data_IF_734343124121
#
_entry.id   IF_734343124121
#
_cell.length_a   1.000
_cell.length_b   1.000
_cell.length_c   1.000
_cell.angle_alpha   90.00
_cell.angle_beta   90.00
_cell.angle_gamma   90.00
#
_symmetry.space_group_name_H-M   'P 1'
#
loop_
_entity.id
_entity.type
_entity.pdbx_description
1 polymer ?
#
# COMPACT_ATOMS: atom_id res chain seq x y z
N UNK A 1 13.45 -19.73 -11.28
CA UNK A 1 11.77 -19.55 -10.88
C UNK A 1 12.09 -20.00 -9.22
N UNK A 2 11.62 -18.27 -9.25
CA UNK A 2 12.23 -18.11 -7.55
C UNK A 2 10.76 -18.80 -6.74
N UNK A 3 10.65 -18.96 -5.33
CA UNK A 3 10.03 -19.18 -4.93
C UNK A 3 9.39 -18.55 -3.43
N UNK A 4 8.65 -17.22 -4.16
CA UNK A 4 8.39 -16.54 -2.76
C UNK A 4 7.38 -16.79 -1.82
N UNK A 5 7.11 -16.61 -0.89
CA UNK A 5 5.90 -16.61 -0.13
C UNK A 5 5.30 -15.11 0.23
N UNK A 6 4.07 -15.21 0.06
CA UNK A 6 3.39 -13.92 0.58
C UNK A 6 2.60 -13.89 1.74
N UNK A 7 2.67 -12.83 2.44
CA UNK A 7 2.20 -12.69 4.21
C UNK A 7 1.53 -11.43 3.92
N UNK A 8 0.32 -11.61 4.72
CA UNK A 8 -0.69 -10.36 4.70
C UNK A 8 0.04 -9.76 6.15
N UNK A 9 -0.06 -8.41 6.21
CA UNK A 9 0.59 -7.63 7.63
C UNK A 9 -0.64 -6.51 7.36
N UNK A 10 -1.20 -6.65 8.38
CA UNK A 10 -2.86 -6.38 8.70
C UNK A 10 -2.58 -4.88 9.30
N UNK A 11 -2.50 -3.77 9.54
CA UNK A 11 -2.02 -2.91 10.14
C UNK A 11 -2.97 -1.97 10.84
N UNK A 12 -4.00 -1.56 10.61
CA UNK A 12 -5.22 -0.91 10.58
C UNK A 12 -6.60 -2.12 10.30
N UNK A 13 -7.38 -1.28 11.03
CA UNK A 13 -8.96 -1.46 10.94
C UNK A 13 -9.71 -0.25 10.69
N UNK A 14 -10.87 -0.23 10.10
CA UNK A 14 -11.84 0.59 9.77
C UNK A 14 -12.99 0.03 10.43
N UNK A 15 -13.28 0.40 11.15
CA UNK A 15 -15.02 -0.08 11.51
C UNK A 15 -16.05 0.40 10.87
N UNK A 16 -16.17 1.38 10.32
CA UNK A 16 -17.05 2.19 9.46
C UNK A 16 -16.66 2.31 8.17
N UNK A 17 -15.96 1.36 7.57
CA UNK A 17 -16.07 1.87 5.80
C UNK A 17 -17.72 2.20 4.66
N UNK A 18 -17.42 2.86 4.47
CA UNK A 18 -18.74 3.25 3.56
C UNK A 18 -18.63 1.71 2.32
N UNK A 19 -19.32 1.19 1.82
CA UNK A 19 -18.87 -0.07 0.80
C UNK A 19 -19.38 0.09 -0.49
N UNK A 20 -19.42 1.60 -1.18
CA UNK A 20 -19.99 2.31 -1.90
C UNK A 20 -18.32 2.59 -2.68
N UNK A 21 -17.70 3.09 -1.29
CA UNK A 21 -16.56 3.91 -2.16
C UNK A 21 -15.77 2.66 -2.60
N UNK A 22 -16.17 1.11 -2.32
CA UNK A 22 -15.24 -0.31 -2.56
C UNK A 22 -16.36 -0.87 -3.86
N UNK A 23 -17.68 -0.85 -4.30
CA UNK A 23 -18.49 -1.26 -4.83
C UNK A 23 -19.21 0.03 -5.56
N UNK A 24 -18.42 0.38 -6.95
CA UNK A 24 -19.29 1.03 -8.14
C UNK A 24 -20.75 1.08 -8.06
N UNK A 25 -21.46 2.55 -7.12
CA UNK A 25 -22.87 2.10 -7.72
C UNK A 25 -23.65 1.45 -7.04
N UNK A 26 -22.90 0.35 -5.58
CA UNK A 26 -23.70 -0.21 -5.03
C UNK A 26 -23.35 -0.17 -3.51
N UNK A 27 -24.46 -0.50 -2.64
CA UNK A 27 -24.28 -0.78 -1.26
C UNK A 27 -23.80 0.58 -0.40
N UNK A 28 -24.42 1.65 -0.73
CA UNK A 28 -24.83 2.89 -0.16
C UNK A 28 -25.66 3.05 1.35
N UNK A 29 -24.66 3.41 1.80
CA UNK A 29 -24.84 3.38 3.21
C UNK A 29 -25.07 2.09 3.92
N UNK A 30 -24.35 1.02 3.42
CA UNK A 30 -23.85 -0.02 4.12
C UNK A 30 -22.52 0.31 4.36
N UNK A 31 -22.04 0.00 5.67
CA UNK A 31 -20.75 0.12 6.74
C UNK A 31 -20.13 -1.28 6.52
N UNK A 32 -18.75 -1.04 7.10
CA UNK A 32 -18.44 -2.75 7.04
C UNK A 32 -16.76 -2.43 7.54
N UNK A 33 -16.38 -3.32 8.28
CA UNK A 33 -15.48 -3.44 8.97
C UNK A 33 -14.14 -3.29 7.83
N UNK A 34 -13.12 -2.58 7.39
CA UNK A 34 -12.31 -3.28 6.54
C UNK A 34 -10.33 -3.14 7.00
N UNK A 35 -9.76 -3.80 7.03
CA UNK A 35 -8.51 -4.18 7.17
C UNK A 35 -7.72 -3.61 6.39
N UNK A 36 -6.99 -2.50 6.88
CA UNK A 36 -5.91 -1.97 5.77
C UNK A 36 -4.68 -2.84 6.05
N UNK A 37 -4.28 -3.07 4.59
CA UNK A 37 -3.22 -4.78 4.47
C UNK A 37 -2.26 -3.76 3.47
N UNK A 38 -0.75 -4.32 4.05
CA UNK A 38 0.23 -4.12 3.30
C UNK A 38 0.52 -6.08 3.02
N UNK A 39 1.65 -5.97 2.06
CA UNK A 39 2.32 -7.26 1.88
C UNK A 39 3.77 -7.45 2.20
N UNK A 40 4.29 -8.63 2.73
CA UNK A 40 5.16 -8.95 3.02
C UNK A 40 5.80 -10.22 1.59
N UNK A 41 6.31 -10.25 1.07
CA UNK A 41 6.71 -11.16 -0.13
C UNK A 41 8.45 -11.80 -0.10
N UNK A 42 8.61 -13.03 0.81
CA UNK A 42 9.73 -13.41 1.06
C UNK A 42 10.45 -14.47 0.00
N UNK A 43 11.57 -14.55 -0.12
CA UNK A 43 12.15 -15.59 -1.06
C UNK A 43 13.16 -15.18 -1.91
N UNK A 44 13.97 -15.93 -2.50
CA UNK A 44 15.33 -15.66 -3.15
C UNK A 44 16.29 -14.90 -2.50
N UNK A 45 16.08 -14.72 -0.80
CA UNK A 45 17.14 -14.26 -0.41
C UNK A 45 16.59 -12.56 -0.15
N UNK A 46 14.88 -12.14 -0.91
CA UNK A 46 15.12 -10.71 -0.59
C UNK A 46 13.90 -10.79 0.01
N UNK A 47 13.49 -9.56 0.77
CA UNK A 47 12.31 -9.25 1.73
C UNK A 47 11.63 -7.91 1.05
N UNK A 48 10.21 -8.12 0.26
CA UNK A 48 10.12 -7.33 -0.60
C UNK A 48 8.61 -6.76 0.55
N UNK A 49 8.53 -5.62 0.46
CA UNK A 49 7.27 -4.64 0.89
C UNK A 49 6.40 -4.66 -0.26
N UNK A 50 4.66 -4.95 -0.65
CA UNK A 50 4.10 -4.46 -1.03
C UNK A 50 3.31 -2.99 -0.36
N UNK A 51 3.48 -2.21 -0.29
CA UNK A 51 2.85 -0.85 0.62
C UNK A 51 3.55 -0.97 1.82
N UNK A 52 3.19 0.09 2.85
CA UNK A 52 3.87 0.40 4.12
C UNK A 52 2.70 0.35 5.10
N UNK A 53 1.43 0.49 4.77
CA UNK A 53 -0.15 0.60 5.29
C UNK A 53 -0.10 1.94 6.13
N UNK A 54 -1.16 2.17 7.02
CA UNK A 54 -1.66 3.24 7.26
C UNK A 54 -0.53 3.87 8.74
N UNK A 55 -0.75 5.20 9.27
CA UNK A 55 -0.75 6.04 9.89
C UNK A 55 -1.26 5.33 11.43
N UNK A 56 -0.88 5.81 12.65
CA UNK A 56 -1.35 5.43 14.37
C UNK A 56 -3.10 5.62 14.21
N UNK A 57 -3.96 5.22 14.70
CA UNK A 57 -5.03 4.76 14.87
C UNK A 57 -5.97 6.03 14.96
N UNK A 58 -5.29 7.43 16.30
CA UNK A 58 -5.77 8.49 16.52
C UNK A 58 -5.79 9.19 15.20
N UNK A 59 -4.23 9.63 14.65
CA UNK A 59 -4.42 10.06 13.17
C UNK A 59 -5.44 10.12 12.02
N UNK A 60 -5.43 8.49 11.89
CA UNK A 60 -5.98 7.92 10.95
C UNK A 60 -8.00 8.53 11.56
N UNK A 61 -8.14 8.16 12.34
CA UNK A 61 -9.59 8.45 13.33
C UNK A 61 -10.13 10.37 12.98
N UNK A 62 -9.28 10.72 13.44
CA UNK A 62 -9.18 12.23 12.96
C UNK A 62 -9.32 12.86 11.24
N UNK A 63 -8.54 12.09 10.65
CA UNK A 63 -8.39 12.68 9.31
C UNK A 63 -9.24 11.86 8.75
N UNK A 64 -9.32 10.44 8.19
CA UNK A 64 -9.98 9.71 7.82
C UNK A 64 -11.35 8.70 8.13
N UNK A 65 -11.22 7.78 8.53
CA UNK A 65 -11.89 6.86 9.39
C UNK A 65 -11.95 6.28 10.51
N UNK A 66 -13.02 6.28 11.35
CA UNK A 66 -12.26 5.77 13.38
C UNK A 66 -11.91 4.69 12.62
N UNK A 67 -10.80 4.31 13.90
CA UNK A 67 -10.06 3.45 13.09
C UNK A 67 -9.14 2.85 14.63
N UNK A 68 -8.95 1.64 14.60
CA UNK A 68 -7.98 0.96 16.10
C UNK A 68 -7.00 0.06 15.27
N UNK A 69 -6.27 -0.10 16.24
CA UNK A 69 -4.79 -0.88 15.99
C UNK A 69 -4.62 -1.58 17.55
N UNK A 70 -3.97 -2.93 17.36
CA UNK A 70 -3.90 -3.50 18.74
C UNK A 70 -2.09 -3.42 18.21
N UNK A 71 -1.68 -3.56 19.49
CA UNK A 71 -0.06 -3.30 19.62
C UNK A 71 0.54 -4.31 18.79
N UNK A 72 0.20 -5.60 18.09
CA UNK A 72 0.72 -6.40 17.43
C UNK A 72 0.87 -6.19 15.83
N UNK A 73 -0.19 -5.47 15.63
CA UNK A 73 -0.88 -4.91 14.04
C UNK A 73 0.40 -3.45 13.86
N UNK A 74 0.89 -3.29 15.04
CA UNK A 74 2.41 -2.16 14.38
C UNK A 74 3.24 -2.55 13.84
N UNK A 75 3.34 -2.25 12.47
CA UNK A 75 3.98 -2.70 11.39
C UNK A 75 5.18 -3.06 11.61
N UNK A 76 6.00 -2.57 12.41
CA UNK A 76 7.59 -3.13 13.38
C UNK A 76 7.27 -4.08 14.14
N UNK A 77 5.92 -4.75 14.60
CA UNK A 77 6.03 -5.87 15.35
C UNK A 77 5.27 -7.12 14.52
N UNK A 78 4.29 -6.36 13.48
CA UNK A 78 4.18 -7.27 12.72
C UNK A 78 5.61 -8.24 12.32
N UNK A 79 6.83 -7.22 11.55
CA UNK A 79 8.20 -7.61 11.23
C UNK A 79 8.64 -8.45 11.86
N UNK A 80 8.51 -7.84 13.21
CA UNK A 80 9.26 -8.96 14.60
C UNK A 80 8.99 -10.19 14.84
N UNK A 81 7.59 -10.05 14.43
CA UNK A 81 6.93 -11.68 14.63
C UNK A 81 7.27 -12.59 13.89
N UNK A 82 7.78 -12.22 12.42
CA UNK A 82 8.71 -13.16 11.37
C UNK A 82 10.24 -12.99 11.64
N UNK A 83 10.36 -12.38 12.37
CA UNK A 83 12.28 -12.06 12.86
C UNK A 83 12.90 -11.32 12.13
N UNK A 84 12.17 -10.43 11.00
CA UNK A 84 12.98 -9.62 10.14
C UNK A 84 12.64 -8.25 10.84
N UNK A 85 13.86 -7.27 10.92
CA UNK A 85 14.00 -6.16 11.18
C UNK A 85 13.82 -4.97 10.08
N UNK A 86 13.32 -4.15 10.41
CA UNK A 86 12.79 -3.04 9.00
C UNK A 86 14.19 -2.67 8.12
N UNK A 87 15.21 -2.94 8.80
CA UNK A 87 16.42 -2.84 8.02
C UNK A 87 16.81 -3.75 6.84
N UNK A 88 16.23 -4.50 7.09
CA UNK A 88 16.27 -6.28 6.42
C UNK A 88 15.17 -6.05 5.21
N UNK A 89 14.99 -5.00 5.21
CA UNK A 89 13.86 -4.61 3.89
C UNK A 89 14.22 -4.29 2.40
N UNK A 90 14.67 -5.09 1.70
CA UNK A 90 15.53 -4.72 0.50
C UNK A 90 14.91 -3.79 -0.43
N UNK A 91 13.23 -3.75 -0.90
CA UNK A 91 12.67 -3.27 -1.65
C UNK A 91 10.79 -2.69 -0.85
N UNK A 92 10.32 -1.66 -1.18
CA UNK A 92 9.31 -1.61 -1.10
C UNK A 92 8.31 -1.07 -2.79
N UNK A 93 7.38 -1.76 -3.38
CA UNK A 93 6.81 -1.70 -4.07
C UNK A 93 5.88 -0.36 -3.52
N UNK A 94 5.20 0.79 -3.83
CA UNK A 94 4.19 1.83 -3.74
C UNK A 94 3.05 1.16 -4.60
N UNK A 95 2.08 0.65 -4.41
CA UNK A 95 1.01 0.55 -5.62
C UNK A 95 -0.04 1.86 -6.05
N UNK A 96 -0.19 2.54 -5.00
CA UNK A 96 -0.43 3.60 -4.94
C UNK A 96 0.10 4.45 -3.80
N UNK A 97 -0.55 6.23 -3.82
CA UNK A 97 0.43 7.20 -2.25
C UNK A 97 -0.99 7.54 -1.77
N UNK A 98 -1.92 6.83 -1.57
CA UNK A 98 -2.90 7.09 0.07
C UNK A 98 -2.09 6.87 0.60
N UNK A 99 -2.82 7.73 1.70
CA UNK A 99 -2.33 7.69 3.25
C UNK A 99 -2.18 6.60 3.68
N UNK A 100 -3.08 5.13 3.37
CA UNK A 100 -3.20 4.18 3.67
C UNK A 100 -1.96 3.00 3.30
N UNK A 101 -1.66 3.21 2.16
CA UNK A 101 -0.26 2.22 1.52
C UNK A 101 0.86 2.92 1.84
N UNK A 102 1.43 4.40 2.49
CA UNK A 102 2.84 4.62 1.94
C UNK A 102 3.76 5.72 3.19
N UNK A 103 2.16 5.30 4.61
CA UNK A 103 2.62 6.07 5.44
C UNK A 103 3.93 5.62 6.37
N UNK A 104 4.76 4.74 6.64
CA UNK A 104 5.12 4.15 7.20
C UNK A 104 6.94 3.93 6.84
N UNK A 105 7.11 4.96 5.54
CA UNK A 105 7.92 4.35 4.96
C UNK A 105 9.51 5.06 5.72
N UNK A 106 9.58 5.77 6.30
CA UNK A 106 10.30 6.11 7.48
C UNK A 106 11.05 4.74 7.87
N UNK A 107 10.04 3.88 8.62
CA UNK A 107 10.54 2.73 9.56
C UNK A 107 11.70 1.55 8.50
N UNK A 108 11.88 2.28 7.12
CA UNK A 108 12.43 0.99 6.13
C UNK A 108 13.74 1.30 5.32
N UNK A 109 14.55 1.94 6.17
CA UNK A 109 16.20 2.80 6.30
C UNK A 109 16.77 2.14 4.92
N UNK A 110 16.96 1.34 4.21
CA UNK A 110 17.62 0.61 3.52
C UNK A 110 17.31 0.10 2.00
N UNK A 111 15.56 0.35 2.35
CA UNK A 111 14.51 -0.41 1.02
C UNK A 111 14.54 0.88 -0.40
N UNK A 112 14.92 0.14 -1.17
CA UNK A 112 14.74 0.82 -2.62
C UNK A 112 13.41 1.33 -2.60
N UNK A 113 12.35 1.96 -2.93
CA UNK A 113 11.15 2.53 -3.19
C UNK A 113 10.68 2.41 -4.59
N UNK A 114 9.61 1.56 -4.95
CA UNK A 114 9.48 2.07 -6.36
C UNK A 114 8.37 2.66 -6.40
N UNK A 115 7.62 3.53 -7.45
CA UNK A 115 6.46 4.26 -7.34
C UNK A 115 6.34 4.91 -8.87
N UNK A 116 5.06 4.37 -9.52
CA UNK A 116 4.84 4.62 -10.70
C UNK A 116 4.83 6.20 -10.99
N UNK A 117 5.19 7.04 -11.91
CA UNK A 117 5.51 8.57 -12.33
C UNK A 117 4.53 9.09 -12.42
N UNK A 118 3.35 8.32 -12.82
CA UNK A 118 1.84 8.93 -13.27
C UNK A 118 1.10 8.80 -11.92
N UNK A 119 1.77 8.23 -10.99
CA UNK A 119 1.30 8.19 -9.34
C UNK A 119 1.90 9.30 -8.59
N UNK A 120 2.89 9.40 -8.61
CA UNK A 120 3.83 10.58 -8.09
C UNK A 120 3.50 12.22 -8.97
N UNK A 121 3.24 12.25 -9.82
CA UNK A 121 2.75 13.36 -10.99
C UNK A 121 1.58 13.94 -10.41
N UNK A 122 0.32 13.00 -9.94
CA UNK A 122 -0.55 13.26 -9.33
C UNK A 122 -0.81 13.48 -8.29
N UNK A 123 0.42 12.46 -7.45
CA UNK A 123 -0.34 13.00 -5.61
C UNK A 123 0.81 14.42 -5.24
N UNK A 124 1.28 15.17 -6.18
CA UNK A 124 1.92 16.13 -6.00
C UNK A 124 0.25 17.56 -6.17
N UNK A 125 -0.66 17.60 -7.39
CA UNK A 125 -1.82 18.07 -7.05
C UNK A 125 -2.77 17.39 -7.71
N UNK A 126 -3.11 16.61 -6.64
CA UNK A 126 -4.46 15.49 -6.92
C UNK A 126 -5.87 17.04 -7.44
N UNK A 127 -6.87 16.15 -7.79
CA UNK A 127 -7.96 16.70 -7.79
C UNK A 127 -8.74 17.06 -6.66
N UNK A 128 -9.98 18.10 -6.21
CA UNK A 128 -10.38 18.46 -5.42
C UNK A 128 -10.70 17.48 -4.45
N UNK A 129 -11.60 16.44 -5.01
CA UNK A 129 -12.11 15.16 -4.05
C UNK A 129 -11.45 14.37 -3.65
N UNK A 130 -9.89 14.33 -3.93
CA UNK A 130 -8.82 13.26 -3.60
C UNK A 130 -7.91 13.58 -2.83
N UNK A 131 -7.53 15.17 -2.11
CA UNK A 131 -6.91 16.12 -1.38
C UNK A 131 -6.82 15.53 -0.02
N UNK A 132 -7.28 14.40 0.21
CA UNK A 132 -7.56 14.22 1.76
C UNK A 132 -7.06 12.58 1.59
N UNK A 133 -7.13 12.09 0.41
CA UNK A 133 -6.74 10.70 0.23
C UNK A 133 -4.61 10.23 0.05
N UNK A 134 -4.56 11.49 -0.63
CA UNK A 134 -3.41 11.67 -0.78
C UNK A 134 -2.39 12.76 0.18
N UNK A 135 -3.31 12.67 0.91
CA UNK A 135 -2.76 13.98 2.40
C UNK A 135 -2.06 15.35 1.30
N UNK A 136 -2.81 15.71 0.57
CA UNK A 136 -2.14 16.73 -0.19
C UNK A 136 -2.22 18.28 0.77
N UNK A 137 -1.15 18.85 1.02
CA UNK A 137 -0.97 20.35 1.63
C UNK A 137 -2.91 20.96 0.95
N UNK A 138 -2.97 20.54 0.26
CA UNK A 138 -4.00 21.55 -0.43
C UNK A 138 -5.51 21.16 0.45
N UNK A 139 -5.46 19.79 1.36
CA UNK A 139 -6.35 19.47 2.28
C UNK A 139 -6.21 20.08 3.87
N UNK A 140 -4.75 20.65 4.31
CA UNK A 140 -4.13 21.16 5.61
C UNK A 140 -3.86 20.06 6.39
N UNK A 141 -3.26 18.47 5.43
CA UNK A 141 -2.94 17.53 6.06
C UNK A 141 -1.38 17.43 5.43
N UNK A 142 -0.33 16.74 6.07
CA UNK A 142 0.79 16.79 5.39
C UNK A 142 1.13 15.14 4.87
N UNK A 143 1.27 15.17 3.63
CA UNK A 143 1.67 13.67 3.39
C UNK A 143 2.65 12.99 3.41
N UNK A 144 2.44 11.80 3.82
CA UNK A 144 4.03 11.09 4.29
C UNK A 144 4.86 10.40 3.26
N UNK A 145 4.89 10.61 2.26
CA UNK A 145 5.64 10.34 1.18
C UNK A 145 6.71 11.23 0.93
N UNK A 146 6.45 12.31 1.04
CA UNK A 146 7.39 13.24 0.32
C UNK A 146 8.53 13.52 0.76
N UNK A 147 8.75 13.60 2.40
CA UNK A 147 10.02 13.61 2.47
C UNK A 147 11.28 12.42 2.40
N UNK A 148 10.29 11.48 1.82
CA UNK A 148 11.07 10.13 1.08
C UNK A 148 11.09 10.42 -0.38
N UNK A 149 10.76 11.92 -1.23
CA UNK A 149 10.87 11.76 -2.58
C UNK A 149 12.49 11.33 -2.80
N UNK A 150 13.38 11.68 -2.51
CA UNK A 150 15.41 11.50 -2.80
C UNK A 150 15.25 10.34 -2.51
N UNK A 151 14.88 9.01 -1.83
CA UNK A 151 14.65 7.45 -1.61
C UNK A 151 13.73 7.05 -2.67
N UNK A 152 13.08 7.60 -3.67
CA UNK A 152 12.15 6.58 -4.95
C UNK A 152 12.39 6.36 -5.91
N UNK A 153 12.51 5.18 -6.57
CA UNK A 153 13.14 4.94 -7.74
C UNK A 153 11.64 4.75 -8.84
N UNK A 154 11.62 6.34 -9.43
CA UNK A 154 10.53 6.25 -10.25
C UNK A 154 10.26 5.36 -11.59
N UNK A 155 9.30 4.75 -11.92
CA UNK A 155 9.39 3.83 -13.10
C UNK A 155 8.08 4.50 -13.78
N UNK A 156 8.03 4.00 -15.04
CA UNK A 156 7.22 4.01 -16.18
C UNK A 156 6.55 2.68 -16.54
N UNK A 157 4.96 2.42 -16.42
CA UNK A 157 4.66 1.06 -16.97
C UNK A 157 5.33 -0.22 -16.48
N UNK A 158 4.91 -1.30 -16.67
CA UNK A 158 5.00 -2.45 -15.94
C UNK A 158 7.13 -2.27 -16.50
N UNK A 159 7.01 -3.20 -15.23
CA UNK A 159 8.56 -3.65 -14.88
C UNK A 159 8.92 -4.66 -14.12
N UNK A 160 9.77 -5.52 -14.22
CA UNK A 160 10.56 -6.42 -13.90
C UNK A 160 11.28 -5.61 -12.21
N UNK A 161 10.41 -6.23 -10.92
CA UNK A 161 10.88 -5.50 -9.78
C UNK A 161 12.43 -6.40 -9.42
N UNK A 162 12.19 -7.51 -9.79
CA UNK A 162 13.40 -8.65 -9.60
C UNK A 162 13.05 -9.92 -10.03
N UNK A 163 13.89 -11.28 -9.78
CA UNK A 163 13.64 -12.24 -10.64
C UNK A 163 12.45 -13.20 -9.91
N UNK A 164 11.13 -13.15 -10.88
CA UNK A 164 9.92 -13.71 -10.17
C UNK A 164 9.19 -12.57 -9.72
N UNK A 165 9.36 -11.39 -9.44
CA UNK A 165 8.27 -10.04 -9.33
C UNK A 165 8.30 -9.29 -10.30
N UNK A 166 6.93 -9.09 -10.70
CA UNK A 166 6.79 -8.23 -11.88
C UNK A 166 5.47 -7.26 -11.24
N UNK A 167 5.69 -5.92 -11.55
CA UNK A 167 4.89 -5.04 -11.12
C UNK A 167 4.00 -4.38 -12.41
N UNK A 168 2.70 -4.18 -12.69
CA UNK A 168 1.79 -4.17 -13.97
C UNK A 168 0.95 -2.66 -13.37
N UNK A 169 1.69 -1.61 -14.45
CA UNK A 169 1.13 -0.36 -14.26
C UNK A 169 -0.61 -1.10 -14.52
N UNK A 170 -1.86 -0.48 -13.45
CA UNK A 170 -3.22 -0.95 -13.66
C UNK A 170 -3.44 0.68 -13.61
N UNK A 171 -3.86 1.78 -14.49
CA UNK A 171 -4.47 3.16 -14.17
C UNK A 171 -5.92 2.72 -13.59
N UNK A 172 -6.48 2.60 -12.65
CA UNK A 172 -8.32 2.68 -12.21
C UNK A 172 -8.14 3.62 -11.35
N UNK A 173 -8.12 2.98 -10.01
CA UNK A 173 -8.40 3.69 -8.40
C UNK A 173 -7.41 5.04 -8.63
N UNK A 174 -6.54 5.26 -9.36
CA UNK A 174 -5.67 6.28 -9.08
C UNK A 174 -4.53 6.13 -10.33
N UNK A 175 -4.29 7.30 -10.99
CA UNK A 175 -3.86 7.58 -12.60
C UNK A 175 -2.41 6.63 -12.40
N UNK A 176 -1.83 5.99 -11.48
CA UNK A 176 -0.65 5.71 -11.52
C UNK A 176 -0.68 3.95 -10.14
N UNK A 177 -1.90 3.64 -10.05
CA UNK A 177 -2.04 2.34 -9.70
C UNK A 177 -1.14 0.82 -10.24
N UNK A 178 -0.99 0.56 -9.54
CA UNK A 178 0.48 -0.89 -9.88
C UNK A 178 -0.46 -1.93 -8.84
N UNK A 179 -0.21 -3.17 -9.86
CA UNK A 179 -0.21 -4.25 -8.95
C UNK A 179 0.83 -5.20 -8.95
N UNK A 180 0.99 -6.15 -8.37
CA UNK A 180 2.11 -6.84 -7.76
C UNK A 180 1.77 -8.04 -8.49
N UNK A 181 2.54 -9.09 -9.11
CA UNK A 181 2.46 -9.98 -9.57
C UNK A 181 3.69 -11.08 -9.22
N UNK A 182 3.37 -12.13 -8.31
CA UNK A 182 4.55 -12.74 -7.30
C UNK A 182 4.13 -14.14 -7.46
N UNK A 183 5.56 -14.99 -8.44
CA UNK A 183 6.05 -16.08 -8.27
C UNK A 183 6.42 -17.35 -7.61
N UNK A 184 5.08 -18.07 -7.30
CA UNK A 184 4.76 -18.69 -5.99
C UNK A 184 5.52 -20.17 -6.22
N UNK A 185 5.45 -21.03 -5.11
CA UNK A 185 5.33 -22.47 -5.52
C UNK A 185 3.58 -22.69 -6.14
N UNK A 186 3.01 -22.63 -5.73
CA UNK A 186 1.41 -22.41 -6.12
C UNK A 186 1.01 -21.87 -7.53
N UNK A 187 2.12 -20.85 -7.80
CA UNK A 187 2.03 -20.93 -9.22
C UNK A 187 1.68 -19.05 -8.74
N UNK A 188 1.07 -18.17 -10.13
CA UNK A 188 1.20 -16.72 -9.89
C UNK A 188 0.19 -15.90 -9.52
N UNK A 189 0.75 -15.14 -8.36
CA UNK A 189 -0.66 -14.61 -7.39
C UNK A 189 -0.39 -12.86 -8.00
N UNK A 190 -1.74 -12.56 -7.82
CA UNK A 190 -1.52 -11.09 -8.02
C UNK A 190 -1.98 -10.66 -7.02
N UNK A 191 -1.08 -9.71 -6.36
CA UNK A 191 -1.38 -8.46 -5.54
C UNK A 191 -2.01 -7.24 -6.10
N UNK A 192 -3.22 -7.13 -6.06
CA UNK A 192 -4.40 -6.11 -6.92
C UNK A 192 -4.34 -4.81 -6.13
N UNK A 193 -4.41 -4.73 -4.68
CA UNK A 193 -5.00 -3.90 -3.96
C UNK A 193 -6.13 -3.05 -4.11
N UNK A 194 -5.94 -1.95 -4.40
CA UNK A 194 -7.01 -1.37 -4.39
C UNK A 194 -7.68 -1.03 -5.75
N UNK A 195 -6.80 -1.58 -7.00
CA UNK A 195 -7.13 -2.09 -7.94
C UNK A 195 -8.65 -3.01 -7.85
N UNK A 196 -8.48 -3.95 -6.58
CA UNK A 196 -9.67 -4.88 -6.67
C UNK A 196 -9.87 -4.96 -5.29
N UNK A 197 -10.40 -4.37 -4.70
CA UNK A 197 -10.67 -4.07 -3.37
C UNK A 197 -11.44 -5.11 -2.97
N UNK A 198 -12.21 -5.79 -3.37
CA UNK A 198 -12.92 -6.76 -2.80
C UNK A 198 -13.19 -8.09 -4.08
N UNK A 199 -13.19 -9.33 -3.97
CA UNK A 199 -14.13 -10.44 -5.32
C UNK A 199 -14.78 -10.08 -5.78
N UNK A 200 -15.81 -9.55 -5.49
CA UNK A 200 -16.99 -9.29 -6.06
C UNK A 200 -16.63 -7.84 -7.48
N UNK A 201 -15.76 -7.50 -7.39
CA UNK A 201 -15.26 -6.40 -8.35
C UNK A 201 -14.35 -6.53 -9.42
N UNK A 202 -14.31 -8.36 -9.28
CA UNK A 202 -13.77 -9.04 -10.39
C UNK A 202 -14.82 -10.03 -11.13
#
# INVERSE_FOLDING_TARGET
MGNYKIYPLVTLFSDESEMSMQTFGMNFGVNSPSPIVFWLVQGNGHNILVDTGACDPETASKNHHESWQTEEMKPLNLLKSRGIAPEDIDIIVLTHLHWDHCYNLELYPNAKIYVQKAELMYAIDPLPPHLVAYEAPKSGLTNAWYPHLGRMTIVEGDFNVCEGIDAYLLPSHTPGSMAVAVRTEGGVYLLASDILPLFKNW
#
